data_IF_730966812579
#
_entry.id   IF_730966812579
#
_cell.length_a   1.000
_cell.length_b   1.000
_cell.length_c   1.000
_cell.angle_alpha   90.00
_cell.angle_beta   90.00
_cell.angle_gamma   90.00
#
_symmetry.space_group_name_H-M   'P 1'
#
loop_
_entity.id
_entity.type
_entity.pdbx_description
1 polymer ?
#
# COMPACT_ATOMS: atom_id res chain seq x y z
N UNK A 1 0.64 -1.79 25.41
CA UNK A 1 1.53 -1.09 24.66
C UNK A 1 1.65 0.15 24.01
N UNK A 2 2.54 0.86 24.29
CA UNK A 2 2.52 2.34 24.21
C UNK A 2 2.74 2.28 22.29
N UNK A 3 3.59 1.44 21.90
CA UNK A 3 3.72 1.29 20.77
C UNK A 3 2.11 1.27 19.42
N UNK A 4 1.60 -0.11 20.04
CA UNK A 4 -0.26 -0.06 19.43
C UNK A 4 -0.79 0.65 19.80
N UNK A 5 -0.91 1.89 20.45
CA UNK A 5 -1.95 3.08 21.03
C UNK A 5 -0.89 4.13 19.82
N UNK A 6 0.21 4.16 19.55
CA UNK A 6 0.94 4.78 18.64
C UNK A 6 0.37 4.93 17.28
N UNK A 7 0.53 3.64 16.59
CA UNK A 7 -0.60 2.77 15.64
C UNK A 7 -1.55 3.18 15.37
N UNK A 8 -2.56 3.34 16.47
CA UNK A 8 -4.14 3.35 16.34
C UNK A 8 -4.37 4.59 16.61
N UNK A 9 -3.11 5.62 16.65
CA UNK A 9 -3.50 7.18 16.96
C UNK A 9 -2.59 7.33 14.89
N UNK A 10 -2.01 7.05 14.60
CA UNK A 10 -1.42 7.17 13.28
C UNK A 10 -2.79 6.77 11.96
N UNK A 11 -3.40 5.73 12.25
CA UNK A 11 -3.93 5.00 12.20
C UNK A 11 -5.57 6.31 11.44
N UNK A 12 -5.78 6.58 13.17
CA UNK A 12 -6.96 7.57 13.11
C UNK A 12 -6.62 9.20 12.60
N UNK A 13 -5.67 9.10 12.36
CA UNK A 13 -5.43 10.71 11.88
C UNK A 13 -5.50 10.33 10.44
N UNK A 14 -5.38 9.51 9.96
CA UNK A 14 -5.76 9.40 8.56
C UNK A 14 -7.42 9.33 7.68
N UNK A 15 -7.36 10.32 7.03
CA UNK A 15 -8.58 10.33 6.44
C UNK A 15 -8.77 9.33 5.55
N UNK A 16 -9.96 8.88 5.29
CA UNK A 16 -10.49 7.78 4.34
C UNK A 16 -9.90 8.07 2.81
N UNK A 17 -9.93 9.24 2.65
CA UNK A 17 -9.05 9.50 1.11
C UNK A 17 -7.98 9.04 0.82
N UNK A 18 -7.03 9.30 2.23
CA UNK A 18 -5.67 9.28 2.34
C UNK A 18 -5.28 7.66 2.24
N UNK A 19 -6.64 7.02 2.96
CA UNK A 19 -6.29 5.50 2.67
C UNK A 19 -6.49 4.63 1.68
N UNK A 20 -7.80 5.55 0.53
CA UNK A 20 -8.10 4.93 -0.79
C UNK A 20 -7.24 5.28 -1.99
N UNK A 21 -6.20 6.99 -1.65
CA UNK A 21 -5.10 6.55 -2.13
C UNK A 21 -3.83 6.10 -2.62
N UNK A 22 -3.49 5.58 -0.98
CA UNK A 22 -2.41 4.72 -0.45
C UNK A 22 -2.84 3.45 -1.37
N UNK A 23 -4.33 3.27 -1.31
CA UNK A 23 -4.17 1.62 -1.18
C UNK A 23 -4.45 1.76 -3.02
N UNK A 24 -4.70 2.52 -3.94
CA UNK A 24 -4.61 2.82 -5.27
C UNK A 24 -3.20 2.81 -5.82
N UNK A 25 -2.82 3.84 -5.00
CA UNK A 25 -1.10 3.81 -5.64
C UNK A 25 -0.06 2.29 -5.00
N UNK A 26 -0.58 1.34 -4.20
CA UNK A 26 -0.30 0.19 -3.69
C UNK A 26 -0.41 -0.88 -4.62
N UNK A 27 -2.03 -0.99 -5.51
CA UNK A 27 -2.35 -1.70 -6.08
C UNK A 27 -2.17 -1.56 -7.72
N UNK A 28 -1.52 -0.57 -8.29
CA UNK A 28 -0.60 -0.20 -9.53
C UNK A 28 0.69 -0.79 -9.27
N UNK A 29 1.16 -0.19 -8.42
CA UNK A 29 2.38 -0.52 -7.92
C UNK A 29 3.00 -2.09 -7.90
N UNK A 30 1.94 -2.88 -7.72
CA UNK A 30 1.67 -4.43 -7.38
C UNK A 30 1.98 -5.17 -8.95
N UNK A 31 0.72 -4.43 -9.84
CA UNK A 31 -0.04 -4.69 -11.19
C UNK A 31 1.54 -4.72 -11.71
N UNK A 32 2.17 -3.59 -11.64
CA UNK A 32 3.36 -3.55 -12.40
C UNK A 32 4.48 -4.27 -12.10
N UNK A 33 4.85 -4.42 -10.58
CA UNK A 33 5.68 -5.48 -10.10
C UNK A 33 5.38 -6.85 -10.91
N UNK A 34 4.03 -7.23 -11.33
CA UNK A 34 3.99 -8.77 -11.60
C UNK A 34 3.90 -8.78 -13.19
N UNK A 35 3.63 -7.85 -13.97
CA UNK A 35 3.94 -7.64 -15.24
C UNK A 35 5.60 -7.40 -15.56
N UNK A 36 6.43 -6.96 -14.54
CA UNK A 36 7.80 -6.87 -14.94
C UNK A 36 8.22 -8.25 -14.80
N UNK A 37 7.86 -9.18 -13.77
CA UNK A 37 8.00 -10.31 -13.47
C UNK A 37 7.75 -11.29 -14.57
N UNK A 38 6.32 -10.83 -15.29
CA UNK A 38 6.12 -12.01 -15.86
C UNK A 38 6.91 -12.06 -17.03
N UNK A 39 7.40 -10.49 -17.67
CA UNK A 39 8.06 -10.26 -18.98
C UNK A 39 9.25 -11.35 -18.69
N UNK A 40 9.87 -11.16 -17.22
CA UNK A 40 11.07 -11.98 -17.26
C UNK A 40 11.50 -13.21 -17.14
N UNK A 41 10.10 -13.53 -17.04
CA UNK A 41 9.70 -15.07 -16.73
C UNK A 41 9.82 -15.60 -18.40
N UNK A 42 9.26 -14.49 -19.29
CA UNK A 42 9.52 -14.96 -20.80
C UNK A 42 10.36 -15.01 -21.06
N UNK A 43 11.26 -13.89 -21.06
CA UNK A 43 12.68 -13.48 -21.76
C UNK A 43 13.33 -14.69 -22.35
#
# INVERSE_FOLDING_TARGET
>A
MRWSSALNQVMTSLTQAEVLIALVVAAHAGVLAVRLAASLYRA
#
